data_IF_603965640878
#
_entry.id   IF_603965640878
#
_cell.length_a   1.000
_cell.length_b   1.000
_cell.length_c   1.000
_cell.angle_alpha   90.00
_cell.angle_beta   90.00
_cell.angle_gamma   90.00
#
_symmetry.space_group_name_H-M   'P 1'
#
loop_
_entity.id
_entity.type
_entity.pdbx_description
1 polymer ?
#
# COMPACT_ATOMS: atom_id res chain seq x y z
N UNK A 1 26.94 -7.09 12.46
CA UNK A 1 25.47 -7.45 12.80
C UNK A 1 25.27 -6.88 11.76
N UNK A 2 24.57 -7.58 10.50
CA UNK A 2 23.62 -6.39 9.68
C UNK A 2 22.00 -6.26 10.18
N UNK A 3 21.54 -5.03 11.14
CA UNK A 3 20.55 -4.87 11.80
C UNK A 3 19.25 -4.86 10.70
N UNK A 4 18.93 -5.96 10.34
CA UNK A 4 17.36 -6.48 9.74
C UNK A 4 16.52 -4.84 9.42
N UNK A 5 16.97 -4.49 8.86
CA UNK A 5 15.91 -3.54 8.23
C UNK A 5 14.07 -3.39 8.52
N UNK A 6 13.77 -3.56 9.25
CA UNK A 6 12.95 -3.94 9.32
C UNK A 6 12.05 -3.32 8.22
N UNK A 7 11.33 -4.22 7.90
CA UNK A 7 10.44 -2.91 6.20
C UNK A 7 9.12 -2.23 7.09
N UNK A 8 10.00 -1.12 7.19
CA UNK A 8 8.70 -0.18 7.80
C UNK A 8 7.62 0.41 6.61
N UNK A 9 6.43 -0.35 6.75
CA UNK A 9 4.92 -0.51 6.63
C UNK A 9 4.68 1.53 6.83
N UNK A 10 3.50 2.07 5.53
CA UNK A 10 3.13 2.97 5.97
C UNK A 10 2.23 2.55 6.88
N UNK A 11 0.88 3.74 7.59
CA UNK A 11 -0.23 3.57 8.57
C UNK A 11 -1.17 2.93 8.14
N UNK A 12 -1.66 2.52 8.39
CA UNK A 12 -2.81 1.44 7.55
C UNK A 12 -3.80 2.47 6.93
N UNK A 13 -4.39 3.63 8.13
CA UNK A 13 -5.01 4.59 6.73
C UNK A 13 -4.39 4.91 5.41
N UNK A 14 -3.21 5.24 5.50
CA UNK A 14 -2.29 6.17 4.18
C UNK A 14 -2.65 4.91 3.40
N UNK A 15 -2.56 3.79 3.28
CA UNK A 15 -2.57 2.88 2.80
C UNK A 15 -3.91 2.14 2.38
N UNK A 16 -5.10 2.53 2.85
CA UNK A 16 -6.09 2.44 2.68
C UNK A 16 -6.68 3.81 1.76
N UNK A 17 -6.01 4.47 2.07
CA UNK A 17 -6.67 6.09 1.07
C UNK A 17 -5.99 5.85 -0.13
N UNK A 18 -4.81 5.11 -0.66
CA UNK A 18 -4.35 4.85 -1.81
C UNK A 18 -5.17 3.61 -2.47
N UNK A 19 -5.36 2.92 -1.48
CA UNK A 19 -6.40 2.04 -2.37
C UNK A 19 -7.64 2.25 -3.16
N UNK A 20 -8.08 3.47 -1.91
CA UNK A 20 -9.37 4.25 -2.45
C UNK A 20 -9.12 5.09 -3.58
N UNK A 21 -7.73 5.83 -3.59
CA UNK A 21 -7.69 6.36 -4.91
C UNK A 21 -7.28 6.01 -6.03
N UNK A 22 -7.15 4.27 -6.30
CA UNK A 22 -7.02 3.11 -7.07
C UNK A 22 -8.33 2.89 -7.41
N UNK A 23 -9.19 2.57 -6.83
CA UNK A 23 -10.71 2.07 -7.09
C UNK A 23 -11.86 3.09 -7.20
N UNK A 24 -12.04 4.37 -6.10
CA UNK A 24 -13.18 5.00 -6.27
C UNK A 24 -13.01 6.40 -6.48
N UNK A 25 -11.70 7.11 -6.43
CA UNK A 25 -11.57 8.27 -6.85
C UNK A 25 -12.17 8.94 -7.74
N UNK A 26 -12.27 8.22 -9.30
CA UNK A 26 -12.58 8.28 -10.55
C UNK A 26 -11.67 9.47 -11.39
N UNK A 27 -10.47 9.95 -10.88
CA UNK A 27 -9.22 10.74 -11.19
C UNK A 27 -8.52 9.74 -11.64
N UNK A 28 -8.10 9.34 -12.96
CA UNK A 28 -6.93 8.89 -13.15
C UNK A 28 -5.89 9.23 -12.75
N UNK A 29 -5.43 10.59 -12.52
CA UNK A 29 -4.34 11.18 -11.48
C UNK A 29 -3.76 10.71 -10.58
N UNK A 30 -4.90 10.64 -10.09
CA UNK A 30 -5.40 9.91 -8.08
C UNK A 30 -5.10 8.42 -8.34
N UNK A 31 -5.55 7.76 -9.63
CA UNK A 31 -5.48 6.07 -9.78
C UNK A 31 -4.09 6.05 -10.16
N UNK A 32 -3.68 6.80 -10.84
CA UNK A 32 -1.88 6.43 -10.88
C UNK A 32 -0.67 6.32 -9.76
N UNK A 33 -1.33 7.58 -8.82
CA UNK A 33 -0.62 8.22 -7.76
C UNK A 33 -1.13 7.12 -6.64
N UNK A 34 -2.12 6.50 -6.40
CA UNK A 34 -2.28 5.28 -5.68
C UNK A 34 -1.28 4.20 -5.90
N UNK A 35 -1.88 3.76 -6.97
CA UNK A 35 -0.97 2.86 -7.55
C UNK A 35 0.55 2.78 -7.66
N UNK A 36 1.04 3.53 -7.93
CA UNK A 36 2.65 3.75 -7.79
C UNK A 36 3.19 4.07 -6.53
N UNK A 37 2.50 4.88 -5.10
CA UNK A 37 2.59 4.81 -3.59
C UNK A 37 2.64 3.37 -2.98
N UNK A 38 1.49 2.45 -3.63
CA UNK A 38 1.52 0.56 -2.96
C UNK A 38 2.68 0.49 -3.92
N UNK A 39 3.24 0.43 -4.96
CA UNK A 39 4.21 -0.01 -5.52
C UNK A 39 5.53 0.17 -4.88
N UNK A 40 5.29 1.34 -4.32
CA UNK A 40 7.15 2.03 -4.15
C UNK A 40 7.19 1.43 -2.57
N UNK A 41 5.61 1.33 -1.68
CA UNK A 41 6.06 0.73 -0.56
C UNK A 41 6.28 -0.34 -0.35
N UNK A 42 5.36 -1.53 -1.24
CA UNK A 42 5.30 -2.94 -1.03
C UNK A 42 5.90 -3.44 -2.22
N UNK A 43 6.53 -2.91 -3.20
CA UNK A 43 7.15 -3.63 -4.63
C UNK A 43 6.92 -4.31 -5.49
N UNK A 44 5.42 -4.58 -4.77
CA UNK A 44 3.88 -5.00 -6.00
C UNK A 44 2.58 -4.81 -4.98
N UNK A 45 1.85 -4.63 -6.48
CA UNK A 45 0.38 -4.44 -5.36
C UNK A 45 -0.02 -5.78 -4.58
N UNK A 46 0.17 -7.10 -5.37
CA UNK A 46 0.34 -8.57 -4.87
C UNK A 46 0.52 -8.32 -3.11
N UNK A 47 2.03 -7.90 -3.05
CA UNK A 47 2.51 -7.62 -1.77
C UNK A 47 2.04 -6.84 -0.70
N UNK A 48 0.96 -5.28 -1.38
CA UNK A 48 0.27 -4.19 -0.56
C UNK A 48 -0.88 -5.67 -0.30
N UNK A 49 -1.55 -6.34 -1.02
CA UNK A 49 -2.71 -7.02 -0.62
C UNK A 49 -2.48 -7.77 0.35
N UNK A 50 -1.48 -8.62 0.10
CA UNK A 50 -0.89 -9.90 1.14
C UNK A 50 -1.18 -9.11 2.53
N UNK A 51 -0.45 -7.59 2.73
CA UNK A 51 -0.24 -6.85 4.05
C UNK A 51 -1.85 -6.86 4.08
N UNK A 52 -2.67 -6.06 3.36
CA UNK A 52 -3.74 -5.90 4.16
C UNK A 52 -4.81 -7.08 4.77
N UNK A 53 -4.46 -8.02 3.77
CA UNK A 53 -5.42 -9.35 4.68
C UNK A 53 -4.73 -9.43 5.55
N UNK A 54 -3.80 -9.83 6.06
CA UNK A 54 -3.01 -9.76 7.13
C UNK A 54 -3.24 -9.31 8.49
N UNK A 55 -3.56 -7.64 7.85
CA UNK A 55 -3.86 -6.53 8.77
C UNK A 55 -4.99 -6.42 9.05
N UNK A 56 -6.13 -6.97 8.50
CA UNK A 56 -7.68 -7.14 8.58
C UNK A 56 -8.14 -8.29 9.19
N UNK A 57 -7.62 -9.35 9.55
CA UNK A 57 -7.52 -10.69 9.90
C UNK A 57 -7.55 -10.24 11.42
N UNK A 58 -6.88 -9.39 12.01
CA UNK A 58 -7.06 -9.15 13.32
C UNK A 58 -7.81 -8.23 14.28
#
# INVERSE_FOLDING_TARGET
>A
MLDSSKIQYPPLQLIQTWVWMMIESGNPELQDKGRDNLISAFGSLAKANEYLVQHIKK
#
